data_IF_388480703105
#
_entry.id   IF_388480703105
#
_cell.length_a   1.000
_cell.length_b   1.000
_cell.length_c   1.000
_cell.angle_alpha   90.00
_cell.angle_beta   90.00
_cell.angle_gamma   90.00
#
_symmetry.space_group_name_H-M   'P 1'
#
loop_
_entity.id
_entity.type
_entity.pdbx_description
1 polymer ?
#
# COMPACT_ATOMS: atom_id res chain seq x y z
N UNK A 1 -37.39 -5.19 -29.69
CA UNK A 1 -36.99 -6.35 -29.29
C UNK A 1 -35.61 -6.12 -30.54
N UNK A 2 -34.79 -5.77 -30.19
CA UNK A 2 -33.40 -6.00 -30.71
C UNK A 2 -32.33 -6.30 -29.45
N UNK A 3 -32.00 -7.74 -30.56
CA UNK A 3 -31.09 -8.49 -29.44
C UNK A 3 -29.40 -8.07 -29.69
N UNK A 4 -28.89 -7.86 -28.22
CA UNK A 4 -27.74 -7.81 -28.14
C UNK A 4 -26.74 -9.14 -29.37
N UNK A 5 -25.77 -8.09 -29.33
CA UNK A 5 -25.11 -9.30 -30.28
C UNK A 5 -24.05 -10.34 -28.87
N UNK A 6 -23.91 -11.52 -29.06
CA UNK A 6 -23.69 -12.43 -27.73
C UNK A 6 -22.72 -12.74 -27.80
N UNK A 7 -22.23 -12.70 -26.07
CA UNK A 7 -21.04 -13.28 -25.76
C UNK A 7 -19.52 -12.85 -26.48
N UNK A 8 -19.40 -12.01 -25.90
CA UNK A 8 -17.53 -12.05 -25.31
C UNK A 8 -17.34 -13.39 -24.89
N UNK A 9 -16.50 -14.14 -25.57
CA UNK A 9 -15.62 -15.55 -25.38
C UNK A 9 -15.03 -15.28 -23.96
N UNK A 10 -14.95 -16.06 -22.62
CA UNK A 10 -14.53 -16.24 -21.33
C UNK A 10 -13.02 -15.85 -21.12
N UNK A 11 -12.66 -15.84 -22.71
CA UNK A 11 -10.77 -15.32 -22.59
C UNK A 11 -11.13 -13.41 -23.15
N UNK A 12 -12.08 -13.15 -23.27
CA UNK A 12 -11.78 -11.70 -23.48
C UNK A 12 -12.16 -11.20 -21.96
N UNK A 13 -12.63 -11.21 -21.17
CA UNK A 13 -13.08 -11.19 -20.20
C UNK A 13 -11.85 -11.34 -18.83
N UNK A 14 -11.33 -12.25 -19.23
CA UNK A 14 -9.94 -12.63 -18.31
C UNK A 14 -8.82 -11.40 -18.00
N UNK A 15 -8.01 -11.42 -19.61
CA UNK A 15 -7.07 -10.25 -19.95
C UNK A 15 -7.60 -8.94 -19.31
N UNK A 16 -8.62 -8.02 -19.20
CA UNK A 16 -8.91 -7.02 -18.51
C UNK A 16 -8.49 -7.30 -16.82
N UNK A 17 -9.43 -8.48 -16.49
CA UNK A 17 -9.43 -8.46 -15.05
C UNK A 17 -8.01 -9.03 -14.75
N UNK A 18 -7.15 -9.66 -15.32
CA UNK A 18 -5.94 -9.81 -14.80
C UNK A 18 -4.77 -8.59 -14.45
N UNK A 19 -5.23 -7.70 -16.15
CA UNK A 19 -4.28 -6.43 -15.78
C UNK A 19 -4.85 -5.83 -14.53
N UNK A 20 -6.16 -5.86 -14.27
CA UNK A 20 -6.58 -4.88 -12.70
C UNK A 20 -6.22 -5.08 -11.87
N UNK A 21 -5.74 -7.01 -11.86
CA UNK A 21 -4.91 -7.25 -10.37
C UNK A 21 -3.47 -6.92 -10.60
N UNK A 22 -2.91 -7.19 -11.37
CA UNK A 22 -1.64 -6.23 -11.45
C UNK A 22 -1.73 -5.26 -11.27
N UNK A 23 -2.64 -4.21 -11.89
CA UNK A 23 -2.63 -2.77 -11.54
C UNK A 23 -2.85 -2.47 -10.06
N UNK A 24 -3.70 -3.64 -8.60
CA UNK A 24 -4.03 -2.92 -7.99
C UNK A 24 -2.52 -3.71 -7.16
N UNK A 25 -1.89 -4.45 -7.60
CA UNK A 25 -0.50 -5.14 -6.73
C UNK A 25 0.47 -4.42 -7.69
N UNK A 26 0.99 -3.01 -7.75
CA UNK A 26 1.46 -1.89 -8.55
C UNK A 26 2.07 -1.59 -6.44
N UNK A 27 1.29 -1.28 -6.03
CA UNK A 27 1.84 -0.98 -4.85
C UNK A 27 2.27 -1.81 -3.76
N UNK A 28 1.52 -3.24 -3.52
CA UNK A 28 2.01 -4.11 -2.24
C UNK A 28 3.51 -4.43 -2.94
N UNK A 29 3.77 -4.68 -4.71
CA UNK A 29 4.96 -5.18 -5.24
C UNK A 29 5.74 -3.71 -4.81
N UNK A 30 6.17 -2.69 -5.30
CA UNK A 30 6.77 -1.86 -4.82
C UNK A 30 7.30 -1.92 -3.40
N UNK A 31 6.86 -2.31 -2.40
CA UNK A 31 7.09 -2.07 -0.75
C UNK A 31 8.31 -3.10 -1.04
N UNK A 32 8.72 -4.24 -2.23
CA UNK A 32 10.01 -5.15 -2.15
C UNK A 32 11.03 -3.99 -2.39
N UNK A 33 11.19 -2.90 -3.12
CA UNK A 33 12.59 -2.19 -3.49
C UNK A 33 12.83 -1.45 -2.13
N UNK A 34 11.63 -1.25 -0.89
CA UNK A 34 12.75 -0.42 0.03
C UNK A 34 12.72 -1.07 1.38
N UNK A 35 11.79 -2.39 1.72
CA UNK A 35 11.59 -3.11 3.01
C UNK A 35 12.62 -3.89 3.40
N UNK A 36 13.38 -5.23 2.32
CA UNK A 36 14.48 -5.39 2.75
C UNK A 36 15.55 -4.98 3.38
N UNK A 37 15.76 -3.43 2.78
CA UNK A 37 16.59 -2.50 3.45
C UNK A 37 16.52 -2.14 4.65
N UNK A 38 15.35 -1.75 4.70
CA UNK A 38 14.41 -1.04 5.89
C UNK A 38 14.46 -2.29 7.52
N UNK A 39 14.05 -3.72 6.97
CA UNK A 39 14.66 -4.62 7.56
C UNK A 39 16.23 -4.98 8.10
N UNK A 40 17.07 -4.79 7.43
CA UNK A 40 18.84 -4.92 7.02
C UNK A 40 19.22 -3.42 8.18
N UNK A 41 18.42 -2.36 7.75
CA UNK A 41 19.33 -1.12 8.72
C UNK A 41 18.47 -1.53 10.10
N UNK A 42 16.96 -1.95 10.55
CA UNK A 42 16.72 -2.41 11.83
C UNK A 42 17.15 -2.99 12.14
N UNK A 43 18.04 -4.46 11.93
CA UNK A 43 18.90 -5.21 12.37
C UNK A 43 20.13 -4.65 12.26
N UNK A 44 20.40 -3.48 12.26
CA UNK A 44 21.82 -3.03 12.33
C UNK A 44 22.87 -3.55 11.89
N UNK A 45 22.35 -3.95 10.53
CA UNK A 45 23.37 -5.15 9.08
C UNK A 45 23.41 -6.62 9.81
N UNK A 46 23.04 -6.98 10.54
CA UNK A 46 22.76 -8.30 10.84
C UNK A 46 22.45 -9.27 9.66
N UNK A 47 23.11 -10.00 8.63
CA UNK A 47 22.62 -10.24 7.81
C UNK A 47 22.29 -11.71 8.41
N UNK A 48 22.28 -12.28 9.22
CA UNK A 48 22.14 -13.34 9.77
C UNK A 48 20.39 -13.96 9.85
N UNK A 49 20.35 -12.71 10.33
CA UNK A 49 18.91 -11.87 11.21
C UNK A 49 17.33 -11.68 9.95
N UNK A 50 18.19 -11.32 8.85
CA UNK A 50 17.37 -11.08 7.61
C UNK A 50 16.24 -11.91 7.63
N UNK A 51 16.38 -12.82 6.89
CA UNK A 51 15.50 -14.13 6.29
C UNK A 51 14.66 -14.50 7.47
N UNK A 52 15.32 -14.82 8.67
CA UNK A 52 14.12 -15.25 9.75
C UNK A 52 12.91 -14.20 10.22
N UNK A 53 13.67 -12.62 10.04
CA UNK A 53 12.54 -11.44 10.18
C UNK A 53 12.02 -11.18 9.00
N UNK A 54 12.52 -11.63 7.32
CA UNK A 54 11.64 -11.39 6.70
C UNK A 54 11.13 -12.54 6.51
N UNK A 55 10.51 -13.59 6.90
CA UNK A 55 9.84 -14.82 7.07
C UNK A 55 8.94 -14.28 7.81
N UNK A 56 8.76 -13.94 8.98
CA UNK A 56 7.92 -13.63 10.03
C UNK A 56 7.02 -12.60 9.64
N UNK A 57 7.69 -11.15 8.73
CA UNK A 57 6.87 -10.72 8.52
C UNK A 57 5.92 -10.69 7.34
N UNK A 58 6.28 -11.98 6.21
CA UNK A 58 5.55 -12.55 5.03
C UNK A 58 4.33 -13.24 6.07
N UNK A 59 4.79 -14.15 7.24
CA UNK A 59 3.62 -14.44 7.84
C UNK A 59 2.86 -14.02 8.65
N UNK A 60 3.43 -13.08 8.74
CA UNK A 60 2.04 -11.73 9.46
C UNK A 60 1.23 -11.03 8.13
N UNK A 61 1.69 -10.80 7.62
CA UNK A 61 1.48 -10.56 5.86
C UNK A 61 0.23 -11.75 5.38
N UNK A 62 0.52 -12.74 5.71
CA UNK A 62 -0.67 -14.10 5.38
C UNK A 62 -1.64 -14.09 6.09
N UNK A 63 -1.30 -13.78 7.95
CA UNK A 63 -2.41 -13.82 8.69
C UNK A 63 -3.22 -12.39 8.28
N UNK A 64 -2.90 -11.28 8.09
CA UNK A 64 -3.61 -10.15 7.68
C UNK A 64 -4.45 -10.45 6.46
N UNK A 65 -3.85 -11.05 5.43
CA UNK A 65 -4.60 -11.47 4.22
C UNK A 65 -5.62 -12.27 4.13
N UNK A 66 -5.82 -12.99 5.16
CA UNK A 66 -6.63 -14.12 5.64
C UNK A 66 -8.11 -13.21 6.65
N UNK A 67 -7.72 -12.54 6.82
CA UNK A 67 -8.36 -10.89 7.91
C UNK A 67 -9.27 -10.50 6.37
N UNK A 68 -8.21 -10.08 5.71
CA UNK A 68 -8.95 -9.19 4.07
C UNK A 68 -9.68 -9.93 3.44
N UNK A 69 -9.36 -11.39 3.12
CA UNK A 69 -10.24 -12.11 2.73
C UNK A 69 -11.98 -12.61 3.10
N UNK A 70 -11.86 -12.43 4.88
CA UNK A 70 -13.30 -12.44 5.46
C UNK A 70 -13.68 -11.10 5.10
N UNK A 71 -13.17 -9.70 4.87
CA UNK A 71 -13.67 -8.48 4.98
C UNK A 71 -14.34 -8.31 3.58
N UNK A 72 -13.52 -9.01 2.28
CA UNK A 72 -14.12 -8.98 1.04
C UNK A 72 -15.07 -9.97 0.89
N UNK A 73 -15.64 -11.44 1.47
CA UNK A 73 -16.68 -11.57 1.76
C UNK A 73 -17.96 -11.21 2.54
N UNK A 74 -17.44 -10.27 3.17
CA UNK A 74 -18.93 -9.56 3.88
C UNK A 74 -19.13 -8.41 2.90
N UNK A 75 -18.16 -7.44 2.52
CA UNK A 75 -18.54 -6.49 2.13
C UNK A 75 -17.96 -5.90 0.42
N UNK A 76 -18.69 -7.35 -0.42
CA UNK A 76 -18.00 -7.19 -1.77
C UNK A 76 -18.28 -5.92 -2.83
N UNK A 77 -19.00 -5.24 -1.80
CA UNK A 77 -19.37 -3.76 -2.69
C UNK A 77 -17.65 -2.52 -2.07
N UNK A 78 -17.15 -3.05 -1.34
CA UNK A 78 -16.28 -2.45 -0.95
C UNK A 78 -16.53 -1.70 0.08
N UNK A 79 -15.39 -1.10 1.45
CA UNK A 79 -15.54 -0.33 2.24
C UNK A 79 -14.38 -0.84 3.05
N UNK A 80 -14.07 -1.98 2.92
CA UNK A 80 -12.65 -3.27 3.86
C UNK A 80 -13.11 -2.61 5.29
N UNK A 81 -11.69 -2.69 6.45
CA UNK A 81 -11.94 -2.45 7.57
C UNK A 81 -12.55 -1.02 7.90
N UNK A 82 -13.18 -0.03 7.34
CA UNK A 82 -13.53 0.97 7.61
C UNK A 82 -15.55 0.57 8.16
N UNK A 83 -15.68 0.25 6.52
CA UNK A 83 -17.24 -0.54 6.79
C UNK A 83 -17.19 -1.32 8.07
N UNK A 84 -16.17 -2.62 8.27
CA UNK A 84 -16.18 -3.32 9.43
C UNK A 84 -16.56 -2.91 10.79
N UNK A 85 -15.69 -1.78 10.79
CA UNK A 85 -15.39 -1.08 12.09
C UNK A 85 -16.77 -0.36 12.43
N UNK A 86 -17.03 0.53 11.30
CA UNK A 86 -18.76 0.94 11.54
C UNK A 86 -19.83 -0.05 12.00
N UNK A 87 -19.83 -1.09 11.47
CA UNK A 87 -20.95 -2.01 11.56
C UNK A 87 -20.37 -2.75 13.10
N UNK A 88 -19.40 -3.00 13.23
CA UNK A 88 -19.33 -3.63 14.59
C UNK A 88 -18.94 -2.73 15.63
N UNK A 89 -18.89 -1.63 15.87
CA UNK A 89 -18.85 -0.49 16.93
C UNK A 89 -19.46 0.67 17.10
N UNK A 90 -19.95 1.16 15.89
CA UNK A 90 -20.45 1.90 15.36
C UNK A 90 -20.17 3.33 14.79
N UNK A 91 -20.76 4.06 13.87
CA UNK A 91 -20.19 4.88 12.57
C UNK A 91 -19.01 5.82 13.32
N UNK A 92 -19.15 6.57 14.39
CA UNK A 92 -18.10 7.06 14.89
C UNK A 92 -16.78 6.55 14.76
N UNK A 93 -16.63 5.30 15.11
CA UNK A 93 -15.02 4.16 15.28
C UNK A 93 -14.89 4.03 13.97
N UNK A 94 -15.63 4.77 12.84
CA UNK A 94 -14.86 4.34 11.22
C UNK A 94 -13.80 5.05 10.90
N UNK A 95 -14.05 6.27 11.64
CA UNK A 95 -13.11 7.45 11.32
C UNK A 95 -11.68 7.17 11.33
N UNK A 96 -11.66 6.37 12.80
CA UNK A 96 -10.22 5.75 12.99
C UNK A 96 -9.49 4.76 11.91
N UNK A 97 -9.81 4.18 11.18
CA UNK A 97 -9.34 3.56 10.28
C UNK A 97 -9.18 4.60 8.62
N UNK A 98 -9.99 5.50 8.73
CA UNK A 98 -10.24 6.19 7.45
C UNK A 98 -9.42 7.39 7.99
N UNK A 99 -8.73 8.06 9.09
CA UNK A 99 -8.10 8.92 9.15
C UNK A 99 -6.41 8.34 8.69
N UNK A 100 -6.48 6.65 9.80
CA UNK A 100 -5.20 6.06 9.40
C UNK A 100 -4.81 6.11 7.65
N UNK A 101 -5.94 5.54 6.95
CA UNK A 101 -5.77 5.70 5.65
C UNK A 101 -5.34 7.01 4.51
N UNK A 102 -5.94 8.28 5.23
CA UNK A 102 -5.47 9.54 4.71
C UNK A 102 -4.00 9.52 4.96
N UNK A 103 -3.37 9.27 6.07
CA UNK A 103 -2.11 9.60 6.38
C UNK A 103 -1.45 8.43 5.54
N UNK A 104 -1.53 6.77 5.43
CA UNK A 104 -1.47 6.07 4.64
C UNK A 104 -1.25 6.65 3.41
N UNK A 105 -1.87 6.81 3.01
CA UNK A 105 -1.74 7.66 1.32
C UNK A 105 -0.84 8.79 1.36
N UNK A 106 -0.71 9.43 1.63
CA UNK A 106 0.33 10.88 1.98
C UNK A 106 1.46 10.25 1.99
N UNK A 107 2.06 9.01 3.24
CA UNK A 107 2.70 8.38 3.61
C UNK A 107 3.36 7.61 2.09
N UNK A 108 2.58 6.59 1.59
CA UNK A 108 2.77 6.17 0.37
C UNK A 108 2.94 7.17 -1.01
N UNK A 109 2.56 8.00 -1.19
CA UNK A 109 3.15 8.84 -2.15
C UNK A 109 4.50 9.21 -1.44
N UNK A 110 4.96 10.22 -0.91
CA UNK A 110 5.97 10.35 -0.20
C UNK A 110 7.31 9.22 -0.46
N UNK A 111 7.13 8.13 0.33
CA UNK A 111 7.99 6.99 0.40
C UNK A 111 8.44 6.43 -1.09
N UNK A 112 6.67 6.02 -1.79
CA UNK A 112 7.53 5.43 -3.10
C UNK A 112 8.12 6.22 -4.27
N UNK A 113 8.04 7.90 -3.86
CA UNK A 113 8.29 8.99 -5.29
C UNK A 113 9.77 9.31 -4.87
N UNK A 114 10.15 9.00 -3.39
CA UNK A 114 11.79 8.89 -2.64
C UNK A 114 12.27 8.33 -3.33
N UNK A 115 11.60 6.79 -2.78
CA UNK A 115 12.59 5.35 -3.36
C UNK A 115 12.77 5.11 -4.93
N UNK A 116 11.58 6.22 -5.42
CA UNK A 116 11.74 6.05 -6.88
C UNK A 116 12.91 7.09 -7.79
N UNK A 117 13.13 8.09 -6.82
CA UNK A 117 14.34 8.89 -6.80
C UNK A 117 16.00 8.34 -6.14
N UNK A 118 15.71 7.59 -5.18
CA UNK A 118 16.74 6.72 -4.80
C UNK A 118 17.06 5.44 -6.11
N UNK A 119 16.41 4.87 -7.14
CA UNK A 119 16.27 4.19 -7.82
C UNK A 119 17.10 4.71 -9.09
N UNK A 120 16.80 5.81 -8.93
CA UNK A 120 17.27 6.83 -10.33
C UNK A 120 18.49 7.42 -9.63
N UNK A 121 19.07 7.81 -8.61
CA UNK A 121 20.31 8.14 -7.78
C UNK A 121 21.18 6.98 -8.37
N UNK A 122 20.83 5.97 -7.62
CA UNK A 122 22.03 4.96 -7.77
C UNK A 122 21.99 4.55 -9.24
N UNK A 123 21.49 4.87 -10.34
CA UNK A 123 21.63 4.79 -11.91
C UNK A 123 22.86 5.67 -12.19
N UNK A 124 22.33 7.07 -11.81
CA UNK A 124 23.04 8.64 -12.04
C UNK A 124 23.65 8.78 -10.74
N UNK A 125 24.76 8.87 -10.26
CA UNK A 125 25.48 9.14 -8.92
C UNK A 125 24.81 10.57 -8.66
N UNK A 126 25.30 11.23 -10.19
CA UNK A 126 25.25 12.96 -10.50
C UNK A 126 23.88 13.34 -9.75
N UNK A 127 22.95 12.58 -9.69
CA UNK A 127 21.69 13.56 -9.37
C UNK A 127 21.80 13.28 -8.08
N UNK A 128 22.49 13.09 -7.25
CA UNK A 128 22.24 12.77 -6.16
C UNK A 128 22.15 13.95 -4.71
N UNK A 129 22.95 15.31 -5.07
CA UNK A 129 22.94 16.20 -4.57
C UNK A 129 21.24 17.00 -4.58
N UNK A 130 20.54 16.54 -5.65
CA UNK A 130 19.16 16.92 -6.28
C UNK A 130 18.42 16.07 -5.97
N UNK A 131 18.78 15.07 -5.00
CA UNK A 131 17.76 14.11 -3.95
C UNK A 131 16.39 14.81 -3.60
N UNK A 132 16.30 15.32 -3.01
CA UNK A 132 14.79 16.41 -2.78
C UNK A 132 13.93 17.00 -3.99
N UNK A 133 14.53 17.55 -4.70
CA UNK A 133 14.47 18.34 -6.00
C UNK A 133 13.76 17.04 -6.66
N UNK A 134 14.49 16.16 -7.05
CA UNK A 134 13.85 15.12 -7.70
C UNK A 134 12.65 14.65 -7.26
N UNK A 135 12.92 13.85 -5.66
CA UNK A 135 11.52 13.51 -5.11
C UNK A 135 10.25 13.97 -5.16
N UNK A 136 10.40 15.71 -4.85
CA UNK A 136 9.30 16.58 -5.18
C UNK A 136 8.77 17.37 -6.72
N UNK A 137 9.55 16.49 -7.74
CA UNK A 137 9.43 16.85 -8.88
C UNK A 137 8.52 15.52 -9.18
N UNK A 138 8.82 14.61 -9.02
CA UNK A 138 8.17 13.32 -8.95
C UNK A 138 6.42 13.49 -8.76
N UNK A 139 6.91 13.92 -7.28
CA UNK A 139 5.28 13.92 -6.92
C UNK A 139 4.93 14.97 -7.68
N UNK A 140 5.14 15.99 -8.05
CA UNK A 140 4.53 17.17 -8.71
C UNK A 140 3.79 16.62 -10.22
N UNK A 141 5.30 15.64 -10.84
CA UNK A 141 4.81 14.80 -11.87
C UNK A 141 3.73 13.83 -11.74
N UNK A 142 3.64 13.47 -10.90
CA UNK A 142 2.71 12.35 -10.85
C UNK A 142 1.14 13.22 -10.53
N UNK A 143 1.02 14.29 -9.69
CA UNK A 143 0.13 14.87 -9.07
C UNK A 143 -0.25 15.62 -10.76
N UNK A 144 0.28 16.48 -11.30
CA UNK A 144 0.00 16.52 -12.69
C UNK A 144 -0.76 15.57 -13.82
N UNK A 145 0.06 14.05 -13.72
CA UNK A 145 -0.35 13.11 -14.62
C UNK A 145 -1.66 12.32 -13.75
N UNK A 146 -2.02 12.51 -12.63
CA UNK A 146 -3.20 12.42 -12.33
C UNK A 146 -4.21 13.63 -12.40
N UNK A 147 -4.04 14.72 -12.82
CA UNK A 147 -4.53 15.61 -13.30
C UNK A 147 -5.11 15.99 -14.47
N UNK A 148 -4.13 15.56 -15.40
CA UNK A 148 -4.42 15.78 -16.87
C UNK A 148 -4.79 14.44 -17.74
N UNK A 149 -4.48 13.29 -16.99
CA UNK A 149 -5.17 11.92 -17.70
C UNK A 149 -4.18 11.02 -16.40
N UNK A 150 -5.08 9.90 -16.29
CA UNK A 150 -4.98 9.06 -15.42
C UNK A 150 -4.72 7.66 -16.47
N UNK A 151 -3.03 7.37 -16.25
CA UNK A 151 -2.98 6.00 -16.76
C UNK A 151 -3.52 5.04 -16.55
N UNK A 152 -4.27 4.47 -17.93
CA UNK A 152 -4.96 3.39 -17.83
C UNK A 152 -4.70 2.08 -16.85
N UNK A 153 -5.27 1.14 -16.62
CA UNK A 153 -4.73 0.07 -15.88
C UNK A 153 -3.84 -0.90 -16.35
N UNK A 154 -3.66 -0.82 -17.94
CA UNK A 154 -2.97 -1.71 -18.37
C UNK A 154 -1.28 -1.50 -18.02
N UNK A 155 -1.10 -0.27 -18.45
CA UNK A 155 0.43 0.62 -17.97
C UNK A 155 0.90 0.24 -16.54
N UNK A 156 0.25 0.58 -15.54
CA UNK A 156 0.12 0.10 -13.97
C UNK A 156 0.38 -1.59 -14.10
N UNK A 157 -0.10 -1.90 -14.59
CA UNK A 157 0.07 -3.76 -14.56
C UNK A 157 1.35 -3.80 -15.72
N UNK A 158 1.46 -3.38 -16.95
CA UNK A 158 2.47 -3.66 -17.84
C UNK A 158 4.36 -3.38 -16.79
N UNK A 159 3.71 -1.91 -16.01
CA UNK A 159 5.42 -1.63 -15.13
C UNK A 159 4.97 -2.83 -13.91
N UNK A 160 3.93 -3.13 -13.25
CA UNK A 160 3.94 -4.41 -12.25
C UNK A 160 5.04 -5.23 -12.94
N UNK A 161 4.31 -6.39 -13.80
CA UNK A 161 4.88 -7.41 -14.57
C UNK A 161 6.52 -7.26 -15.32
N UNK A 162 6.64 -5.52 -15.87
CA UNK A 162 8.45 -5.61 -16.33
C UNK A 162 8.78 -5.95 -14.74
N UNK A 163 8.56 -4.91 -14.23
CA UNK A 163 9.00 -4.82 -12.76
C UNK A 163 9.43 -6.80 -12.13
N UNK A 164 8.19 -7.26 -11.81
CA UNK A 164 8.33 -8.47 -11.58
C UNK A 164 9.34 -9.71 -12.29
N UNK A 165 9.46 -9.63 -13.92
CA UNK A 165 9.94 -10.23 -14.48
C UNK A 165 11.62 -9.85 -14.70
N UNK A 166 12.10 -8.59 -14.44
CA UNK A 166 13.28 -8.06 -14.67
C UNK A 166 14.02 -8.64 -13.38
N UNK A 167 13.22 -8.61 -11.87
CA UNK A 167 13.71 -8.72 -10.61
C UNK A 167 13.84 -10.46 -10.41
N UNK A 168 13.63 -11.21 -11.26
CA UNK A 168 13.14 -12.64 -11.55
C UNK A 168 14.76 -12.81 -12.12
N UNK A 169 14.91 -12.15 -13.30
CA UNK A 169 15.98 -12.38 -14.30
C UNK A 169 17.12 -12.05 -13.16
N UNK A 170 17.34 -10.76 -13.18
CA UNK A 170 18.44 -10.50 -11.82
C UNK A 170 18.48 -11.17 -10.42
N UNK A 171 17.71 -12.11 -9.76
CA UNK A 171 18.06 -12.92 -9.20
C UNK A 171 18.11 -14.41 -9.35
N UNK A 172 17.75 -14.66 -10.59
CA UNK A 172 18.63 -15.88 -11.36
C UNK A 172 19.90 -15.62 -11.86
N UNK A 173 19.84 -14.61 -12.06
CA UNK A 173 22.00 -14.41 -12.26
C UNK A 173 22.61 -14.18 -11.05
N UNK A 174 21.70 -13.78 -9.75
CA UNK A 174 22.90 -13.38 -8.17
C UNK A 174 23.18 -15.10 -8.16
N UNK A 175 22.20 -16.08 -8.22
CA UNK A 175 22.44 -17.65 -8.06
C UNK A 175 24.41 -18.10 -8.66
N UNK A 176 24.54 -16.89 -9.53
CA UNK A 176 25.64 -17.45 -9.95
C UNK A 176 26.50 -16.40 -9.77
N UNK A 177 26.40 -15.04 -9.26
CA UNK A 177 27.16 -14.67 -8.94
C UNK A 177 27.78 -14.78 -7.53
N UNK A 178 29.40 -14.29 -7.93
CA UNK A 178 30.13 -14.45 -6.58
C UNK A 178 29.69 -13.44 -5.58
N UNK A 179 30.22 -14.26 -4.24
CA UNK A 179 29.64 -13.86 -3.00
C UNK A 179 31.32 -11.96 -2.90
N UNK A 180 30.64 -11.23 -2.19
CA UNK A 180 31.39 -10.14 -2.03
C UNK A 180 32.60 -10.55 -1.06
N UNK A 181 33.83 -10.33 -1.07
CA UNK A 181 35.11 -10.74 -0.14
C UNK A 181 34.40 -10.18 1.27
N UNK A 182 34.31 -11.01 2.26
CA UNK A 182 33.90 -10.27 3.84
C UNK A 182 33.90 -9.16 3.79
N UNK A 183 33.75 -7.76 3.78
CA UNK A 183 33.68 -6.89 4.77
C UNK A 183 33.22 -7.28 6.18
N UNK A 184 34.49 -7.23 6.47
CA UNK A 184 34.27 -6.99 8.33
C UNK A 184 32.72 -7.25 8.77
N UNK A 185 31.99 -8.33 9.20
CA UNK A 185 30.75 -8.46 9.56
C UNK A 185 30.62 -7.24 9.94
N UNK A 186 29.63 -6.25 10.30
CA UNK A 186 28.74 -5.74 11.73
C UNK A 186 28.75 -6.47 12.45
N UNK A 187 29.76 -5.68 13.70
CA UNK A 187 29.72 -6.57 15.26
C UNK A 187 28.06 -6.76 15.43
N UNK A 188 27.71 -7.79 15.83
CA UNK A 188 26.70 -8.15 16.35
C UNK A 188 25.80 -7.34 17.22
N UNK A 189 24.37 -6.87 16.55
CA UNK A 189 23.92 -6.21 17.21
C UNK A 189 23.90 -6.14 18.60
N UNK A 190 24.14 -5.59 19.42
CA UNK A 190 24.06 -5.75 21.02
C UNK A 190 23.48 -6.43 22.06
N UNK A 191 22.49 -6.83 20.71
CA UNK A 191 20.87 -7.87 21.51
C UNK A 191 21.00 -9.11 21.34
N UNK A 192 20.55 -10.15 21.99
CA UNK A 192 19.93 -11.50 21.61
C UNK A 192 19.25 -11.24 20.52
N UNK A 193 19.51 -12.69 19.59
CA UNK A 193 18.93 -12.40 18.43
C UNK A 193 17.59 -12.40 18.25
N UNK A 194 16.62 -12.86 19.13
CA UNK A 194 15.34 -12.55 19.43
C UNK A 194 15.03 -11.31 19.55
N UNK A 195 15.41 -10.72 20.80
CA UNK A 195 15.50 -9.61 20.70
C UNK A 195 15.97 -8.20 19.44
N UNK A 196 16.49 -8.42 18.85
CA UNK A 196 16.90 -7.56 17.49
C UNK A 196 15.93 -8.12 16.60
N UNK A 197 15.40 -9.24 16.12
CA UNK A 197 13.98 -9.82 15.34
C UNK A 197 13.42 -8.83 16.12
N UNK A 198 13.13 -9.06 17.11
CA UNK A 198 11.06 -8.71 17.78
C UNK A 198 11.25 -7.12 17.20
N UNK A 199 12.45 -6.34 17.26
CA UNK A 199 12.56 -4.69 17.64
C UNK A 199 12.81 -4.34 15.94
N UNK A 200 13.10 -5.16 14.85
CA UNK A 200 13.49 -5.17 13.51
C UNK A 200 12.54 -5.47 12.77
N UNK A 201 11.55 -6.24 12.95
CA UNK A 201 10.15 -6.69 12.50
C UNK A 201 9.22 -5.72 11.97
N UNK A 202 8.79 -4.80 12.96
CA UNK A 202 8.39 -3.90 13.23
C UNK A 202 8.33 -2.88 11.68
N UNK A 203 9.78 -2.07 11.18
CA UNK A 203 10.11 -1.75 10.56
C UNK A 203 9.99 -2.57 9.40
N UNK A 204 10.34 -3.67 8.99
CA UNK A 204 10.08 -4.87 8.08
C UNK A 204 8.83 -4.90 7.32
N UNK A 205 7.71 -4.51 8.62
CA UNK A 205 5.99 -5.30 7.97
C UNK A 205 6.12 -3.63 7.09
N UNK A 206 6.85 -2.38 6.87
CA UNK A 206 6.55 -1.70 5.33
C UNK A 206 6.26 -2.75 4.42
N UNK A 207 6.63 -3.57 4.67
CA UNK A 207 6.12 -4.33 3.19
C UNK A 207 5.35 -4.47 3.05
N UNK A 208 4.00 -4.63 4.21
CA UNK A 208 2.59 -4.51 4.32
C UNK A 208 1.58 -4.14 3.23
N UNK A 209 2.73 -2.21 2.91
CA UNK A 209 2.07 -1.35 2.26
C UNK A 209 0.78 -2.00 0.85
N UNK A 210 -0.14 -1.61 1.02
CA UNK A 210 -0.84 -1.63 -0.35
C UNK A 210 -1.47 -3.52 -0.03
N UNK A 211 -1.52 -4.11 0.76
CA UNK A 211 -2.31 -5.40 0.87
C UNK A 211 -4.08 -5.13 1.48
N UNK A 212 -4.04 -3.83 1.67
CA UNK A 212 -5.61 -3.62 1.75
C UNK A 212 -5.78 -3.21 0.24
N UNK A 213 -5.45 -3.23 -0.40
CA UNK A 213 -5.79 -2.49 -2.08
C UNK A 213 -7.04 -3.47 -2.47
N UNK A 214 -6.75 -4.77 -2.65
CA UNK A 214 -7.95 -5.19 -3.22
C UNK A 214 -8.83 -5.28 -2.56
N UNK A 215 -9.25 -5.08 -1.40
CA UNK A 215 -10.34 -5.08 -0.76
C UNK A 215 -11.29 -3.67 -1.06
N UNK A 216 -10.35 -2.61 -1.07
CA UNK A 216 -11.10 -1.66 -2.40
C UNK A 216 -11.58 -1.19 -3.19
N UNK A 217 -10.07 -1.86 -4.44
CA UNK A 217 -10.37 -1.88 -5.62
C UNK A 217 -11.43 -2.83 -5.88
N UNK A 218 -12.04 -3.57 -5.43
CA UNK A 218 -13.16 -4.63 -5.73
C UNK A 218 -14.14 -3.54 -5.77
N UNK A 219 -14.46 -2.60 -5.02
CA UNK A 219 -15.88 -1.73 -5.53
C UNK A 219 -15.60 -1.02 -6.87
N UNK A 220 -14.69 -0.71 -7.39
CA UNK A 220 -14.48 -0.60 -8.76
C UNK A 220 -15.13 -1.42 -9.97
N UNK A 221 -15.36 -2.74 -9.89
CA UNK A 221 -15.39 -3.72 -10.54
C UNK A 221 -17.09 -3.66 -10.72
N UNK A 222 -17.57 -2.95 -10.87
CA UNK A 222 -19.23 -2.59 -11.38
C UNK A 222 -20.09 -4.05 -11.77
N UNK A 223 -19.45 -4.12 -12.86
CA UNK A 223 -19.58 -4.50 -14.12
C UNK A 223 -19.72 -6.36 -13.18
N UNK A 224 -19.34 -6.68 -12.60
CA UNK A 224 -19.24 -8.35 -11.49
C UNK A 224 -20.34 -8.24 -10.56
N UNK A 225 -21.07 -9.36 -10.52
CA UNK A 225 -21.66 -9.90 -9.28
C UNK A 225 -20.84 -10.15 -8.05
N UNK A 226 -22.06 -10.13 -6.74
CA UNK A 226 -20.92 -10.46 -5.90
C UNK A 226 -19.97 -11.39 -5.54
N UNK A 227 -20.53 -12.30 -6.31
CA UNK A 227 -19.90 -13.50 -6.45
C UNK A 227 -18.42 -13.41 -6.81
N UNK A 228 -18.65 -12.71 -7.82
CA UNK A 228 -17.34 -11.91 -9.01
C UNK A 228 -16.13 -11.51 -8.46
N UNK A 229 -16.94 -10.63 -7.95
CA UNK A 229 -16.01 -9.77 -6.87
C UNK A 229 -15.22 -10.24 -5.54
N UNK A 230 -15.91 -11.32 -5.53
CA UNK A 230 -15.27 -12.16 -4.04
C UNK A 230 -14.05 -13.09 -4.55
N UNK A 231 -14.39 -13.90 -5.80
CA UNK A 231 -13.62 -14.24 -6.54
C UNK A 231 -12.40 -14.14 -6.97
N UNK A 232 -12.73 -12.37 -7.50
CA UNK A 232 -11.63 -11.86 -8.03
C UNK A 232 -10.72 -11.25 -6.96
N UNK A 233 -11.50 -10.51 -5.39
CA UNK A 233 -10.64 -10.09 -4.76
C UNK A 233 -9.91 -11.66 -3.66
N UNK A 234 -10.17 -12.11 -3.90
CA UNK A 234 -9.72 -13.45 -2.94
C UNK A 234 -8.42 -14.08 -3.88
N UNK A 235 -8.54 -14.26 -5.12
CA UNK A 235 -7.46 -14.46 -6.03
C UNK A 235 -6.30 -13.32 -6.08
N UNK A 236 -6.50 -12.22 -6.49
CA UNK A 236 -5.89 -11.36 -6.36
C UNK A 236 -4.97 -10.87 -4.80
N UNK A 237 -5.34 -11.29 -3.65
CA UNK A 237 -5.18 -11.12 -2.77
C UNK A 237 -4.12 -12.46 -2.22
N UNK A 238 -4.21 -13.97 -2.77
CA UNK A 238 -3.44 -14.77 -2.48
C UNK A 238 -2.22 -14.52 -3.73
N UNK A 239 -2.54 -14.02 -4.82
CA UNK A 239 -1.51 -13.79 -5.73
C UNK A 239 -0.67 -12.53 -5.42
N UNK A 240 -1.11 -11.33 -4.77
CA UNK A 240 -0.22 -10.26 -3.95
C UNK A 240 0.72 -11.48 -2.97
N UNK A 241 0.57 -11.71 -2.17
CA UNK A 241 0.87 -13.20 -1.14
C UNK A 241 2.15 -13.90 -2.12
N UNK A 242 1.48 -14.02 -2.88
CA UNK A 242 2.42 -15.26 -3.79
C UNK A 242 4.03 -14.09 -4.36
N UNK A 243 3.93 -13.46 -4.89
CA UNK A 243 4.31 -12.75 -5.64
C UNK A 243 5.55 -11.53 -4.61
N UNK A 244 4.47 -10.83 -3.74
CA UNK A 244 5.65 -10.01 -2.79
C UNK A 244 6.35 -11.05 -2.04
N UNK A 245 6.04 -12.13 -1.52
CA UNK A 245 6.54 -13.17 -0.60
C UNK A 245 7.79 -13.63 -1.75
N UNK A 246 7.60 -14.07 -2.41
CA UNK A 246 8.54 -14.89 -2.99
C UNK A 246 9.62 -13.97 -3.48
N UNK A 247 9.41 -12.78 -4.31
CA UNK A 247 10.21 -11.80 -4.43
C UNK A 247 11.12 -11.21 -3.21
N UNK A 248 10.09 -10.59 -2.48
CA UNK A 248 11.12 -10.48 -0.78
C UNK A 248 11.78 -11.64 -0.79
N UNK A 249 11.23 -12.68 -0.32
CA UNK A 249 12.50 -13.54 -0.07
C UNK A 249 13.45 -14.42 -0.86
N UNK A 250 13.44 -13.81 -2.22
CA UNK A 250 14.41 -13.80 -3.26
C UNK A 250 15.13 -13.00 -3.37
N UNK A 251 14.92 -11.84 -2.39
CA UNK A 251 15.66 -10.69 -2.36
C UNK A 251 16.81 -10.63 -1.14
N UNK A 252 16.13 -11.04 -0.20
CA UNK A 252 16.86 -11.22 0.98
C UNK A 252 17.71 -12.33 1.19
N UNK A 253 17.53 -13.87 0.54
CA UNK A 253 18.38 -14.83 0.59
C UNK A 253 19.72 -14.27 -0.78
N UNK A 254 19.54 -13.33 -1.77
CA UNK A 254 20.03 -13.27 -2.41
C UNK A 254 21.31 -12.35 -1.29
N UNK A 255 20.52 -11.04 -1.36
CA UNK A 255 21.36 -9.99 -0.05
C UNK A 255 22.17 -10.63 0.90
N UNK A 256 21.76 -11.96 1.40
CA UNK A 256 22.87 -13.07 2.30
C UNK A 256 23.95 -13.71 1.37
N UNK A 257 23.39 -14.18 0.55
CA UNK A 257 24.29 -14.78 -0.69
C UNK A 257 25.51 -14.02 -0.59
N UNK A 258 25.18 -12.73 -1.55
CA UNK A 258 25.82 -11.79 -1.71
C UNK A 258 27.03 -11.14 -0.69
N UNK A 259 26.48 -11.31 0.62
CA UNK A 259 26.88 -10.43 1.55
C UNK A 259 26.82 -9.28 0.93
N UNK A 260 25.81 -8.82 1.13
CA UNK A 260 25.72 -7.42 0.55
C UNK A 260 25.05 -6.72 2.07
N UNK A 261 25.79 -5.68 2.55
CA UNK A 261 25.27 -5.13 3.64
C UNK A 261 24.82 -3.83 3.37
N UNK A 262 24.30 -2.84 4.68
CA UNK A 262 23.56 -1.34 4.75
C UNK A 262 24.09 -0.61 3.64
N UNK A 263 23.44 -0.09 2.44
CA UNK A 263 23.60 0.49 1.53
C UNK A 263 24.22 1.97 2.06
N UNK A 264 25.04 2.62 1.39
CA UNK A 264 25.59 4.08 1.19
C UNK A 264 24.39 5.27 0.68
N UNK A 265 24.18 6.54 1.33
CA UNK A 265 23.01 7.17 1.20
C UNK A 265 23.23 7.26 -0.78
N UNK A 266 23.50 6.96 -1.30
CA UNK A 266 23.55 7.25 -2.70
C UNK A 266 23.04 6.03 -3.83
N UNK A 267 23.03 5.05 -3.09
CA UNK A 267 21.95 3.81 -3.33
C UNK A 267 21.40 3.19 -2.30
N UNK A 268 21.02 2.01 -2.75
CA UNK A 268 19.65 1.00 -2.44
C UNK A 268 20.79 -0.01 -2.41
N UNK A 269 19.53 -0.90 -1.54
CA UNK A 269 20.12 -2.42 -1.03
C UNK A 269 19.65 -3.12 -2.66
N UNK A 270 18.36 -3.07 -3.31
CA UNK A 270 18.38 -3.91 -4.25
C UNK A 270 19.21 -3.38 -5.44
N UNK A 271 19.65 -2.14 -5.62
CA UNK A 271 20.52 -1.37 -6.49
C UNK A 271 21.52 -2.32 -6.28
N UNK A 272 22.43 -2.16 -5.09
CA UNK A 272 23.43 -3.26 -5.36
C UNK A 272 23.68 -4.54 -5.59
N UNK A 273 22.09 -4.91 -5.14
CA UNK A 273 22.37 -6.89 -5.35
C UNK A 273 22.49 -6.47 -7.35
N UNK A 274 21.33 -5.55 -7.92
CA UNK A 274 21.37 -5.89 -9.24
C UNK A 274 22.72 -5.69 -10.21
N UNK A 275 24.03 -4.56 -9.23
CA UNK A 275 24.49 -3.91 -9.54
C UNK A 275 25.87 -5.67 -9.21
N UNK A 276 26.21 -5.95 -8.53
CA UNK A 276 26.62 -7.10 -8.67
C UNK A 276 26.33 -8.41 -9.23
N UNK A 277 25.06 -9.02 -8.84
CA UNK A 277 24.86 -10.01 -9.97
C UNK A 277 24.20 -9.83 -11.59
N UNK A 278 24.10 -8.46 -12.42
CA UNK A 278 23.62 -8.20 -13.55
C UNK A 278 24.39 -7.43 -14.24
N UNK A 279 24.84 -7.81 -15.66
CA UNK A 279 25.20 -6.68 -16.55
C UNK A 279 24.71 -5.83 -16.87
N UNK A 280 25.48 -4.37 -16.96
CA UNK A 280 24.62 -3.04 -16.85
C UNK A 280 23.68 -2.57 -17.99
N UNK A 281 23.05 -3.35 -18.53
CA UNK A 281 21.92 -3.37 -19.41
C UNK A 281 20.81 -3.87 -18.52
N UNK A 282 21.38 -4.86 -17.83
CA UNK A 282 20.38 -5.55 -17.22
C UNK A 282 19.96 -4.92 -15.72
N UNK A 283 21.03 -4.45 -15.06
CA UNK A 283 21.05 -3.35 -13.90
C UNK A 283 20.37 -2.14 -13.97
N UNK A 284 20.68 -1.32 -15.41
CA UNK A 284 19.80 -0.17 -16.16
C UNK A 284 18.38 -0.41 -16.20
N UNK A 285 17.85 -1.66 -17.07
CA UNK A 285 16.61 -2.06 -16.79
C UNK A 285 15.74 -2.20 -15.64
N UNK A 286 16.52 -2.65 -14.71
CA UNK A 286 16.04 -2.84 -13.38
C UNK A 286 15.85 -2.02 -12.60
N UNK A 287 16.80 -0.35 -12.81
CA UNK A 287 16.40 0.58 -12.00
C UNK A 287 15.40 1.26 -13.10
N UNK A 288 15.17 1.52 -14.06
CA UNK A 288 14.14 2.07 -14.78
C UNK A 288 12.96 1.34 -14.27
N UNK A 289 12.89 0.18 -14.36
CA UNK A 289 11.64 -0.52 -13.94
C UNK A 289 11.01 -0.49 -12.52
N UNK A 290 12.05 -0.32 -11.67
CA UNK A 290 11.85 0.16 -10.02
C UNK A 290 11.30 0.83 -10.28
N UNK A 291 12.02 2.13 -10.79
CA UNK A 291 11.35 4.14 -10.80
C UNK A 291 10.14 3.70 -11.68
N UNK A 292 9.32 3.30 -12.29
CA UNK A 292 8.41 3.22 -12.85
C UNK A 292 6.94 2.23 -12.20
N UNK A 293 7.55 1.49 -11.37
CA UNK A 293 6.78 1.05 -10.48
C UNK A 293 6.22 1.62 -9.10
N UNK A 294 7.24 2.36 -9.03
CA UNK A 294 7.12 3.51 -7.26
C UNK A 294 6.41 4.50 -7.91
N UNK A 295 6.55 5.31 -8.86
CA UNK A 295 5.91 5.83 -9.86
C UNK A 295 4.80 5.58 -10.08
N UNK A 296 3.92 4.62 -10.27
CA UNK A 296 2.57 3.79 -10.15
C UNK A 296 2.13 3.35 -8.48
N UNK A 297 3.10 3.08 -7.82
CA UNK A 297 2.41 3.44 -6.74
C UNK A 297 1.95 4.06 -6.35
N UNK A 298 2.68 5.07 -6.19
CA UNK A 298 2.58 6.82 -5.60
C UNK A 298 0.83 7.46 -6.60
N UNK A 299 1.12 6.71 -8.28
CA UNK A 299 0.11 7.48 -8.48
C UNK A 299 -1.69 6.64 -8.40
N UNK A 300 -1.46 5.56 -7.68
CA UNK A 300 -2.59 4.80 -7.19
C UNK A 300 -3.21 5.35 -6.10
N UNK A 301 -2.07 5.64 -4.70
CA UNK A 301 -2.63 6.75 -3.54
C UNK A 301 -2.76 7.99 -4.24
N UNK A 302 -2.54 8.86 -5.13
CA UNK A 302 -3.22 9.38 -5.65
C UNK A 302 -4.25 9.85 -6.21
N UNK A 303 -5.17 8.47 -6.58
CA UNK A 303 -6.39 8.23 -6.99
C UNK A 303 -6.99 8.16 -5.74
N UNK A 304 -6.85 6.55 -4.72
CA UNK A 304 -7.08 6.40 -3.74
C UNK A 304 -7.56 7.30 -2.95
N UNK A 305 -6.83 8.08 -2.36
CA UNK A 305 -6.51 9.08 -1.24
C UNK A 305 -8.25 9.97 -1.36
N UNK A 306 -7.41 11.21 -2.78
CA UNK A 306 -8.65 11.95 -3.43
C UNK A 306 -9.89 11.40 -3.62
N UNK A 307 -9.96 10.05 -3.93
CA UNK A 307 -10.87 9.46 -4.10
C UNK A 307 -12.08 8.93 -2.91
N UNK A 308 -11.19 8.59 -2.15
CA UNK A 308 -11.83 9.10 -0.12
C UNK A 308 -12.30 10.04 -0.01
N UNK A 309 -11.78 11.10 0.05
CA UNK A 309 -12.25 12.25 0.34
C UNK A 309 -13.52 12.89 -0.42
N UNK A 310 -13.64 12.70 -2.00
CA UNK A 310 -14.38 12.62 -2.92
C UNK A 310 -15.73 12.09 -1.79
N UNK A 311 -15.59 10.88 -1.79
CA UNK A 311 -16.48 9.90 -1.15
C UNK A 311 -17.57 10.79 -0.02
N UNK A 312 -16.38 11.06 0.97
CA UNK A 312 -17.18 11.53 2.28
C UNK A 312 -18.00 12.99 1.84
N UNK A 313 -17.49 13.71 0.80
CA UNK A 313 -18.06 14.94 0.26
C UNK A 313 -19.52 14.66 -0.22
N UNK A 314 -19.53 13.46 -0.74
CA UNK A 314 -21.12 13.12 -1.71
C UNK A 314 -21.78 12.26 -0.90
N UNK A 315 -21.11 11.66 -0.15
CA UNK A 315 -22.44 11.07 0.79
C UNK A 315 -23.48 11.39 0.75
N UNK A 316 -24.53 10.30 1.01
CA UNK A 316 -26.26 10.29 0.39
C UNK A 316 -27.10 9.30 1.48
N UNK A 317 -27.69 10.07 2.46
CA UNK A 317 -28.16 9.43 3.65
C UNK A 317 -29.37 8.27 3.18
N UNK A 318 -29.95 7.79 3.75
CA UNK A 318 -30.80 6.73 3.76
C UNK A 318 -32.24 7.02 2.84
N UNK A 319 -32.25 8.37 2.70
CA UNK A 319 -33.27 9.14 2.65
C UNK A 319 -33.15 9.59 1.00
N UNK A 320 -32.28 9.74 0.48
CA UNK A 320 -31.74 10.03 -0.65
C UNK A 320 -30.91 11.47 -1.20
N UNK A 321 -31.27 12.26 0.54
CA UNK A 321 -30.23 13.67 0.29
C UNK A 321 -29.16 13.20 0.89
N UNK A 322 -28.70 14.53 -0.40
CA UNK A 322 -26.95 14.13 -0.06
C UNK A 322 -26.48 15.25 0.97
N UNK A 323 -26.33 14.39 1.88
CA UNK A 323 -25.30 14.18 3.27
C UNK A 323 -24.17 14.37 3.35
N UNK A 324 -23.34 15.30 2.51
CA UNK A 324 -21.99 15.37 2.60
C UNK A 324 -21.09 15.28 3.89
N UNK A 325 -19.94 14.55 4.37
CA UNK A 325 -19.49 15.50 5.93
C UNK A 325 -18.42 16.67 5.49
N UNK A 326 -17.73 16.30 4.41
CA UNK A 326 -17.06 17.65 3.85
C UNK A 326 -16.91 18.65 2.83
N UNK A 327 -16.58 19.76 2.83
CA UNK A 327 -16.45 20.65 2.00
C UNK A 327 -16.93 19.91 0.47
N UNK A 328 -17.61 21.10 -0.35
CA UNK A 328 -18.21 20.54 -1.51
C UNK A 328 -17.19 20.69 -2.55
N UNK A 329 -15.67 21.38 -1.87
CA UNK A 329 -15.28 22.14 -3.09
C UNK A 329 -14.37 20.31 -3.15
N UNK A 330 -14.33 19.54 -2.09
CA UNK A 330 -13.34 17.85 -2.60
C UNK A 330 -14.12 17.27 -3.50
N UNK A 331 -15.74 17.64 -3.52
CA UNK A 331 -16.36 16.49 -4.69
C UNK A 331 -16.36 17.34 -6.15
N UNK A 332 -15.82 18.48 -5.88
CA UNK A 332 -15.58 19.20 -7.33
C UNK A 332 -14.46 18.80 -8.55
N UNK A 333 -14.45 17.62 -9.23
CA UNK A 333 -13.57 17.38 -10.68
C UNK A 333 -13.69 18.13 -11.74
N UNK A 334 -11.97 18.36 -11.54
CA UNK A 334 -11.78 18.83 -13.38
C UNK A 334 -12.75 18.28 -14.36
N UNK A 335 -12.42 19.04 -15.87
CA UNK A 335 -13.05 18.00 -16.75
C UNK A 335 -12.71 16.86 -17.07
N UNK A 336 -11.91 16.17 -16.46
CA UNK A 336 -11.12 14.80 -16.97
C UNK A 336 -11.87 13.97 -15.80
N UNK A 337 -12.97 14.32 -14.56
CA UNK A 337 -13.39 14.01 -13.57
C UNK A 337 -12.15 13.33 -12.91
N UNK A 338 -11.30 13.60 -12.64
CA UNK A 338 -10.46 13.66 -11.57
C UNK A 338 -10.35 15.02 -10.57
N UNK A 339 -10.60 14.86 -9.30
CA UNK A 339 -10.72 15.32 -7.97
C UNK A 339 -9.50 16.54 -7.50
N UNK A 340 -9.78 17.75 -8.32
CA UNK A 340 -8.45 18.75 -8.61
C UNK A 340 -7.78 18.98 -7.30
N UNK A 341 -9.06 19.26 -6.23
CA UNK A 341 -8.88 19.89 -4.59
C UNK A 341 -8.19 18.89 -3.93
N UNK A 342 -8.38 17.53 -3.93
CA UNK A 342 -8.48 16.38 -3.33
C UNK A 342 -6.66 15.70 -3.75
N UNK A 343 -6.08 16.10 -4.90
CA UNK A 343 -4.96 16.00 -5.79
C UNK A 343 -4.36 16.79 -5.23
N UNK A 344 -4.50 17.98 -5.03
CA UNK A 344 -3.61 19.36 -4.78
C UNK A 344 -3.46 18.96 -2.90
N UNK A 345 -4.39 18.79 -2.21
CA UNK A 345 -4.37 18.45 -0.75
C UNK A 345 -2.98 17.30 -0.67
N UNK A 346 -3.13 15.92 -1.18
CA UNK A 346 -2.19 15.54 -0.99
C UNK A 346 -0.90 14.85 -1.51
N UNK A 347 -0.98 16.15 -2.89
CA UNK A 347 0.40 16.86 -3.14
C UNK A 347 1.22 17.23 -2.63
N UNK A 348 0.59 18.36 -2.14
CA UNK A 348 1.30 19.57 -0.61
C UNK A 348 1.64 18.18 0.39
N UNK A 349 0.98 17.60 0.97
CA UNK A 349 0.79 17.27 2.16
C UNK A 349 2.02 15.98 2.32
N UNK A 350 2.52 14.94 0.99
CA UNK A 350 3.48 14.45 0.29
C UNK A 350 4.88 15.54 0.21
N UNK A 351 4.39 16.49 -0.32
CA UNK A 351 5.23 17.47 -0.73
C UNK A 351 6.19 18.09 1.07
N UNK A 352 5.30 18.53 1.88
CA UNK A 352 6.04 18.71 2.97
C UNK A 352 6.70 17.12 3.80
N UNK A 353 5.90 16.75 3.77
CA UNK A 353 6.34 15.22 4.43
C UNK A 353 7.70 14.63 3.75
N UNK A 354 7.91 15.12 2.69
CA UNK A 354 8.88 14.66 1.75
C UNK A 354 10.43 15.62 2.47
N UNK A 355 9.77 16.78 2.18
CA UNK A 355 10.92 17.73 2.74
C UNK A 355 11.38 17.34 4.26
N UNK A 356 10.29 17.07 4.79
CA UNK A 356 10.72 16.82 6.52
C UNK A 356 11.11 16.00 6.48
N UNK A 357 11.47 14.46 5.69
CA UNK A 357 12.58 13.27 5.45
C UNK A 357 13.68 13.79 4.45
N UNK A 358 13.89 15.20 4.34
CA UNK A 358 15.19 15.46 3.70
C UNK A 358 14.88 14.60 2.07
N UNK A 359 13.88 14.47 1.85
CA UNK A 359 14.36 13.33 0.34
C UNK A 359 14.26 11.98 0.89
N UNK A 360 14.66 11.24 1.98
CA UNK A 360 15.02 10.27 2.63
C UNK A 360 13.69 8.98 2.47
N UNK A 361 13.91 8.02 1.77
CA UNK A 361 13.20 6.67 1.85
C UNK A 361 13.25 5.83 2.79
N UNK A 362 13.80 5.83 3.58
CA UNK A 362 14.32 4.65 4.63
C UNK A 362 13.69 5.69 6.25
N UNK A 363 14.06 6.73 6.34
CA UNK A 363 13.00 7.76 6.76
C UNK A 363 12.03 7.89 6.88
N UNK A 364 11.61 7.82 5.72
CA UNK A 364 9.89 8.17 5.21
C UNK A 364 8.99 6.58 5.66
N UNK A 365 10.02 5.67 5.30
CA UNK A 365 9.51 4.17 5.68
C UNK A 365 9.27 4.25 7.26
N UNK A 366 9.82 4.55 8.10
CA UNK A 366 9.92 4.63 9.81
C UNK A 366 8.30 5.76 10.06
N UNK A 367 7.98 6.81 9.23
CA UNK A 367 6.69 6.96 9.55
C UNK A 367 5.50 5.88 8.87
N UNK A 368 5.84 5.74 7.88
CA UNK A 368 4.93 4.77 7.42
C UNK A 368 4.61 4.13 8.12
N UNK A 369 5.01 3.01 9.36
CA UNK A 369 4.58 1.53 10.01
C UNK A 369 3.69 1.57 10.91
N UNK A 370 2.76 2.39 11.05
CA UNK A 370 2.24 2.82 12.00
C UNK A 370 0.65 3.01 11.30
N UNK A 371 0.58 3.94 10.39
CA UNK A 371 -0.55 4.26 9.92
C UNK A 371 -1.77 2.90 9.28
N UNK A 372 -1.02 2.31 8.27
CA UNK A 372 -1.05 1.21 7.82
C UNK A 372 -1.81 0.01 8.98
N UNK A 373 -1.09 -0.27 10.29
CA UNK A 373 -1.39 -0.91 11.18
C UNK A 373 -2.62 -0.42 11.95
N UNK A 374 -3.03 0.43 12.17
CA UNK A 374 -4.01 1.57 12.70
C UNK A 374 -6.07 0.47 11.95
N UNK A 375 -5.38 0.82 10.72
CA UNK A 375 -6.70 -0.10 9.94
C UNK A 375 -7.02 -1.06 9.70
N UNK A 376 -5.84 -2.27 9.83
CA UNK A 376 -5.75 -3.41 9.89
C UNK A 376 -5.87 -4.12 11.27
N UNK A 377 -5.80 -3.33 12.24
CA UNK A 377 -6.13 -3.59 13.77
C UNK A 377 -7.79 -3.28 14.15
N UNK A 378 -8.24 -2.20 13.43
CA UNK A 378 -9.07 -2.13 12.97
C UNK A 378 -10.33 -3.20 12.94
N UNK A 379 -10.23 -3.31 11.50
CA UNK A 379 -10.11 -4.71 10.48
C UNK A 379 -10.71 -6.31 11.48
N UNK A 380 -9.32 -6.48 11.92
CA UNK A 380 -9.14 -7.80 12.80
C UNK A 380 -9.97 -7.37 14.02
N UNK A 381 -9.77 -6.29 14.87
CA UNK A 381 -10.90 -6.74 16.02
C UNK A 381 -12.39 -6.16 15.42
N UNK A 382 -13.13 -5.88 14.45
CA UNK A 382 -14.29 -6.20 13.38
C UNK A 382 -14.69 -7.20 13.42
N UNK A 383 -13.67 -8.05 12.48
CA UNK A 383 -13.97 -9.32 12.21
C UNK A 383 -14.45 -10.57 12.93
N UNK A 384 -13.37 -10.22 14.37
CA UNK A 384 -13.10 -11.07 15.65
C UNK A 384 -14.23 -10.94 16.49
N UNK A 385 -14.99 -9.72 16.20
CA UNK A 385 -16.50 -9.43 17.08
C UNK A 385 -17.59 -9.89 16.31
N UNK A 386 -17.50 -10.22 14.89
CA UNK A 386 -18.34 -10.53 13.89
C UNK A 386 -18.58 -12.28 14.05
N UNK A 387 -16.99 -12.63 13.98
CA UNK A 387 -16.60 -14.36 14.49
C UNK A 387 -17.31 -15.01 15.89
N UNK A 388 -17.23 -13.90 16.70
CA UNK A 388 -17.35 -14.90 18.04
C UNK A 388 -19.25 -14.13 18.09
N UNK A 389 -19.89 -13.20 17.50
CA UNK A 389 -21.19 -13.48 17.33
C UNK A 389 -21.94 -14.08 16.14
N UNK A 390 -21.44 -14.64 15.32
CA UNK A 390 -21.40 -15.60 14.38
C UNK A 390 -21.06 -17.20 15.01
N UNK A 391 -20.37 -17.66 15.75
CA UNK A 391 -20.08 -18.36 16.43
C UNK A 391 -19.39 -19.52 15.70
N UNK A 392 -18.19 -18.84 14.99
CA UNK A 392 -17.17 -19.15 14.10
C UNK A 392 -15.66 -19.23 14.84
N UNK A 393 -15.32 -20.35 15.82
CA UNK A 393 -14.26 -20.15 16.91
C UNK A 393 -13.18 -19.98 16.03
N UNK A 394 -12.88 -20.71 14.86
CA UNK A 394 -11.51 -20.92 14.39
C UNK A 394 -11.24 -19.27 13.76
N UNK A 395 -12.53 -18.40 13.01
CA UNK A 395 -11.72 -17.32 12.21
C UNK A 395 -12.03 -16.39 13.52
N UNK A 396 -12.37 -16.79 14.90
CA UNK A 396 -12.57 -15.87 15.96
C UNK A 396 -10.47 -15.60 16.36
N UNK A 397 -10.56 -16.65 16.70
CA UNK A 397 -8.72 -17.02 17.03
C UNK A 397 -8.06 -16.39 16.39
N UNK A 398 -8.27 -16.59 14.74
CA UNK A 398 -6.90 -16.01 13.90
C UNK A 398 -7.16 -14.41 14.11
N UNK A 399 -8.27 -14.29 13.59
CA UNK A 399 -8.67 -12.69 14.27
C UNK A 399 -8.08 -12.16 15.20
N UNK A 400 -8.56 -12.69 16.37
CA UNK A 400 -7.67 -12.37 17.51
C UNK A 400 -5.99 -12.22 17.57
N UNK A 401 -5.77 -13.89 16.99
CA UNK A 401 -4.37 -13.68 17.12
C UNK A 401 -3.55 -12.76 16.14
N UNK A 402 -4.24 -12.21 15.07
CA UNK A 402 -4.02 -11.07 14.64
C UNK A 402 -3.42 -9.84 15.01
N UNK A 403 -4.85 -9.24 15.63
CA UNK A 403 -5.18 -8.47 16.34
C UNK A 403 -4.24 -8.40 17.12
N UNK A 404 -3.53 -9.37 18.09
CA UNK A 404 -2.35 -9.22 19.08
C UNK A 404 -1.06 -8.94 18.35
N UNK A 405 -0.51 -9.29 17.32
CA UNK A 405 0.61 -9.48 16.60
C UNK A 405 0.22 -7.86 16.01
N UNK A 406 -0.61 -7.35 15.29
CA UNK A 406 -0.41 -6.01 14.88
C UNK A 406 -0.67 -5.31 15.94
N UNK A 407 -1.28 -5.15 17.33
CA UNK A 407 -1.37 -4.34 18.22
C UNK A 407 0.24 -4.59 18.70
N UNK A 408 0.71 -5.50 19.05
CA UNK A 408 2.24 -5.96 19.40
C UNK A 408 3.18 -4.72 18.34
N UNK A 409 2.83 -4.88 17.51
CA UNK A 409 3.69 -4.29 16.30
C UNK A 409 3.47 -3.02 16.07
N UNK A 410 2.34 -2.46 16.39
CA UNK A 410 2.19 -0.96 16.46
C UNK A 410 2.94 -0.37 18.25
N UNK A 411 2.51 -0.94 19.67
CA UNK A 411 3.55 -0.93 20.44
C UNK A 411 4.59 -0.60 20.50
N UNK A 412 5.49 -1.47 19.80
CA UNK A 412 6.59 -1.66 19.56
C UNK A 412 7.08 -0.26 18.93
N UNK A 413 6.70 -0.24 17.76
CA UNK A 413 6.62 1.06 16.70
C UNK A 413 6.51 2.22 17.68
N UNK A 414 5.62 2.44 18.94
CA UNK A 414 5.74 3.39 19.77
C UNK A 414 6.54 4.17 20.18
N UNK A 415 7.61 3.13 20.48
CA UNK A 415 8.64 3.06 21.44
C UNK A 415 10.08 4.01 20.44
N UNK A 416 9.26 4.40 19.19
CA UNK A 416 10.42 4.98 18.49
C UNK A 416 9.42 6.49 18.25
N UNK A 417 10.44 7.51 17.85
CA UNK A 417 9.76 9.02 17.93
C UNK A 417 9.22 9.15 16.31
N UNK A 418 9.66 8.38 14.94
CA UNK A 418 8.85 9.19 13.83
C UNK A 418 7.33 8.01 13.75
N UNK A 419 7.68 7.05 14.10
CA UNK A 419 6.03 6.65 13.76
C UNK A 419 5.28 7.29 15.11
N UNK A 420 5.80 7.50 16.12
CA UNK A 420 4.60 8.05 16.78
C UNK A 420 4.16 9.75 16.33
N UNK A 421 5.01 10.25 15.57
CA UNK A 421 4.30 10.99 14.20
C UNK A 421 2.87 10.95 13.58
N UNK A 422 3.09 9.93 13.36
CA UNK A 422 2.27 9.39 12.09
C UNK A 422 1.16 8.74 13.07
N UNK A 423 1.14 8.39 14.43
CA UNK A 423 0.30 8.13 14.93
C UNK A 423 -0.60 8.81 15.13
N UNK A 424 -0.02 10.10 15.51
CA UNK A 424 -0.64 11.38 16.09
C UNK A 424 -1.13 12.02 15.02
N UNK A 425 -0.88 12.21 13.43
CA UNK A 425 -1.20 12.68 12.80
C UNK A 425 -2.48 11.92 11.81
N UNK A 426 -2.43 10.77 12.23
CA UNK A 426 -3.76 9.88 11.88
C UNK A 426 -5.00 9.96 12.95
N UNK A 427 -4.58 9.89 14.40
CA UNK A 427 -5.68 10.37 14.90
C UNK A 427 -5.66 11.64 15.02
N UNK A 428 -5.54 12.67 14.98
CA UNK A 428 -5.83 14.32 14.32
C UNK A 428 -6.75 13.77 13.10
N UNK A 429 -6.36 13.43 12.26
CA UNK A 429 -6.77 13.34 11.00
C UNK A 429 -8.44 12.64 11.56
N UNK A 430 -8.54 11.59 11.78
CA UNK A 430 -10.09 10.85 12.95
C UNK A 430 -10.34 11.77 13.37
N UNK A 431 -9.77 12.49 14.49
CA UNK A 431 -11.11 13.21 14.97
C UNK A 431 -11.29 14.28 14.51
N UNK A 432 -10.69 15.12 13.55
CA UNK A 432 -11.10 15.96 12.34
C UNK A 432 -12.31 15.73 11.77
N UNK A 433 -12.39 14.42 11.15
CA UNK A 433 -13.56 13.80 10.81
C UNK A 433 -14.23 13.52 11.42
N UNK A 434 -13.94 13.04 12.46
CA UNK A 434 -15.47 12.56 13.32
C UNK A 434 -16.02 13.86 14.01
N UNK A 435 -15.40 15.21 14.33
CA UNK A 435 -15.72 16.10 14.46
C UNK A 435 -16.72 17.14 13.78
N UNK A 436 -16.16 17.10 11.97
CA UNK A 436 -16.90 17.57 10.93
C UNK A 436 -18.08 16.85 10.91
N UNK A 437 -18.42 15.55 11.17
CA UNK A 437 -19.23 14.28 10.69
C UNK A 437 -20.25 14.32 12.30
N UNK A 438 -20.01 15.25 13.44
CA UNK A 438 -20.63 15.12 14.49
C UNK A 438 -21.06 16.82 14.28
N UNK A 439 -20.78 17.87 13.77
CA UNK A 439 -21.43 19.25 13.21
C UNK A 439 -22.27 19.07 12.06
N UNK A 440 -21.87 18.04 11.18
CA UNK A 440 -23.04 17.98 10.35
C UNK A 440 -23.71 16.62 10.51
N UNK A 441 -24.60 16.95 12.29
CA UNK A 441 -25.60 16.14 12.39
C UNK A 441 -25.77 14.81 12.85
N UNK A 442 -24.73 14.25 12.58
CA UNK A 442 -24.46 12.67 12.59
C UNK A 442 -25.06 11.91 11.64
N UNK A 443 -24.95 11.71 10.31
CA UNK A 443 -25.71 11.34 9.23
C UNK A 443 -25.39 9.76 9.53
N UNK A 444 -26.33 9.08 9.32
CA UNK A 444 -25.92 7.38 9.51
C UNK A 444 -25.52 6.52 8.19
N UNK A 445 -24.77 5.85 8.32
CA UNK A 445 -24.54 5.14 7.04
C UNK A 445 -22.88 5.45 6.14
N UNK A 446 -22.39 6.32 7.05
CA UNK A 446 -21.17 6.87 6.70
C UNK A 446 -19.90 5.53 6.30
N UNK A 447 -20.40 4.44 5.38
CA UNK A 447 -19.55 3.52 4.99
C UNK A 447 -19.25 4.28 3.51
N UNK A 448 -17.72 3.73 3.36
CA UNK A 448 -17.13 3.92 2.07
C UNK A 448 -18.10 3.06 1.34
N UNK A 449 -18.85 2.95 0.77
CA UNK A 449 -19.75 2.84 -0.01
C UNK A 449 -19.00 3.22 -0.94
N UNK A 450 -17.97 2.83 -2.23
CA UNK A 450 -17.61 3.46 -3.52
C UNK A 450 -18.56 3.07 -4.77
N UNK A 451 -19.98 1.88 -4.07
CA UNK A 451 -20.37 1.70 -4.94
C UNK A 451 -21.74 2.66 -5.91
N UNK A 452 -21.54 3.72 -5.79
CA UNK A 452 -22.59 4.88 -6.41
C UNK A 452 -21.91 5.62 -7.57
N UNK A 453 -20.70 4.71 -8.20
CA UNK A 453 -20.07 5.09 -9.48
C UNK A 453 -21.02 4.34 -10.39
N UNK A 454 -21.56 3.38 -10.33
CA UNK A 454 -22.16 2.46 -11.56
C UNK A 454 -23.64 2.85 -12.02
N UNK A 455 -24.64 3.40 -10.99
CA UNK A 455 -25.70 3.81 -10.79
C UNK A 455 -26.13 5.75 -11.26
N UNK A 456 -25.12 6.35 -12.04
CA UNK A 456 -25.10 7.74 -12.30
C UNK A 456 -25.77 7.82 -13.94
N UNK A 457 -25.56 6.76 -14.65
CA UNK A 457 -26.73 6.76 -16.01
C UNK A 457 -28.08 6.15 -16.02
N UNK A 458 -28.56 6.46 -15.40
CA UNK A 458 -30.13 5.92 -15.50
C UNK A 458 -31.13 7.49 -15.74
N UNK A 459 -30.79 7.69 -17.53
CA UNK A 459 -31.94 8.90 -17.66
C UNK A 459 -33.05 8.44 -17.32
N UNK A 460 -33.97 9.27 -16.32
CA UNK A 460 -35.68 9.19 -17.26
C UNK A 460 -36.28 9.50 -18.22
N UNK A 461 -35.83 9.73 -19.02
CA UNK A 461 -36.85 10.47 -20.21
C UNK A 461 -38.19 9.23 -20.85
N UNK A 462 -39.54 10.74 -20.67
CA UNK A 462 -40.33 10.58 -20.01
C UNK A 462 -41.63 9.55 -20.98
#
# INVERSE_FOLDING_TARGET
MSKLPGGLSSRSRAIPLMAFAFSVMADPVSSVAYAVEAALRALDGDLSLLVPTMFLVIAIIALVIVNYRQLIFRYPKGGGASAAVGEAFGDAWSFIPIGALVVDFVLTIAVSVSAGASALIAYFPDLAPWRLLLACGLILAVAMLTLFGQLGRLVFAAMALAFIAVTVVVLCFGLGATPQAAAALPASSGHVPIVAVVLAFPVAMALATGVEAPSTAIAELGELNDRGRRRFGRVTLWLTLAVVGTLTLGVALEVVHLRIGVPGADTTQIAELARLAAPEPLFAAFQFTTALLLVAAASSSFQAGPGMLKALARHTGPDGRRVGILPAVLDRTNARHAPAWGVALFGVLAVVVTVLAGGDDQTLVLYYAVSVFLSFLGGLLAMARFSHRDRHPASLVLNLVGAATVAFTLIVNLARVLPLVSLAASLLVSAILYLVWARAGRPEGIRMDTSDHADGDGDPRP
#
